data_IF_377414622354
#
_entry.id   IF_377414622354
#
_cell.length_a   1.000
_cell.length_b   1.000
_cell.length_c   1.000
_cell.angle_alpha   90.00
_cell.angle_beta   90.00
_cell.angle_gamma   90.00
#
_symmetry.space_group_name_H-M   'P 1'
#
loop_
_entity.id
_entity.type
_entity.pdbx_description
1 polymer ?
#
# COMPACT_ATOMS: atom_id res chain seq x y z
N UNK A 1 31.70 -63.13 26.87
CA UNK A 1 30.86 -61.86 27.97
C UNK A 1 31.68 -60.67 27.43
N UNK A 2 30.97 -60.12 26.41
CA UNK A 2 31.42 -58.33 26.20
C UNK A 2 31.17 -57.77 25.18
N UNK A 3 29.68 -57.61 24.28
CA UNK A 3 29.38 -57.19 23.39
C UNK A 3 27.60 -57.10 23.22
N UNK A 4 26.85 -57.77 24.20
CA UNK A 4 25.49 -57.97 24.12
C UNK A 4 24.75 -56.44 25.20
N UNK A 5 25.22 -56.29 25.88
CA UNK A 5 24.88 -55.03 26.84
C UNK A 5 25.33 -53.58 26.02
N UNK A 6 25.99 -53.75 25.13
CA UNK A 6 26.52 -52.45 24.36
C UNK A 6 25.31 -51.91 23.38
N UNK A 7 24.87 -52.75 22.87
CA UNK A 7 23.95 -53.04 21.74
C UNK A 7 22.70 -52.65 22.29
N UNK A 8 22.51 -53.23 23.52
CA UNK A 8 20.93 -52.91 23.90
C UNK A 8 20.80 -51.31 24.40
N UNK A 9 22.22 -50.89 25.09
CA UNK A 9 21.92 -49.42 25.63
C UNK A 9 21.91 -48.37 24.25
N UNK A 10 22.64 -48.77 23.00
CA UNK A 10 22.77 -48.73 21.96
C UNK A 10 21.11 -48.01 21.41
N UNK A 11 20.50 -49.33 21.29
CA UNK A 11 19.43 -49.11 20.66
C UNK A 11 18.51 -48.65 21.67
N UNK A 12 18.50 -48.61 22.52
CA UNK A 12 17.16 -47.78 23.69
C UNK A 12 17.93 -46.50 23.63
N UNK A 13 19.14 -45.99 23.54
CA UNK A 13 19.12 -44.44 23.34
C UNK A 13 18.56 -44.13 21.81
N UNK A 14 18.57 -44.95 20.58
CA UNK A 14 17.57 -44.58 19.47
C UNK A 14 16.60 -44.01 19.60
N UNK A 15 16.07 -44.94 19.93
CA UNK A 15 14.83 -45.32 20.64
C UNK A 15 13.89 -44.20 21.36
N UNK A 16 14.99 -43.42 22.54
CA UNK A 16 14.57 -42.23 23.27
C UNK A 16 15.09 -40.91 22.50
N UNK A 17 15.86 -40.94 21.16
CA UNK A 17 15.54 -39.95 20.18
C UNK A 17 14.82 -40.31 19.01
N UNK A 18 13.90 -41.22 19.08
CA UNK A 18 12.54 -40.96 17.73
C UNK A 18 11.73 -40.87 18.39
N UNK A 19 11.64 -41.20 19.88
CA UNK A 19 9.97 -40.18 20.14
C UNK A 19 10.31 -38.56 20.22
N UNK A 20 11.45 -37.95 20.31
CA UNK A 20 11.70 -36.62 20.88
C UNK A 20 11.24 -35.48 19.83
N UNK A 21 10.32 -36.10 18.65
CA UNK A 21 9.46 -35.25 17.79
C UNK A 21 8.13 -34.81 17.72
N UNK A 22 7.71 -35.32 19.20
CA UNK A 22 6.11 -34.90 19.09
C UNK A 22 6.32 -33.51 19.40
N UNK A 23 6.46 -32.58 18.78
CA UNK A 23 5.73 -31.09 19.30
C UNK A 23 4.17 -30.86 18.78
N UNK A 24 3.48 -31.34 19.38
CA UNK A 24 2.40 -30.53 19.68
C UNK A 24 2.29 -29.30 19.82
N UNK A 25 2.63 -29.05 18.59
CA UNK A 25 1.76 -27.67 18.43
C UNK A 25 0.42 -26.97 18.92
N UNK A 26 0.39 -27.22 20.50
CA UNK A 26 -1.39 -26.40 19.89
C UNK A 26 -1.50 -25.36 18.99
N UNK A 27 -2.22 -25.39 18.15
CA UNK A 27 -2.30 -24.36 17.35
C UNK A 27 -3.07 -23.34 18.08
N UNK A 28 -1.71 -21.93 17.91
CA UNK A 28 -2.22 -20.76 18.53
C UNK A 28 -3.75 -20.38 18.29
N UNK A 29 -5.01 -20.25 19.19
CA UNK A 29 -5.78 -19.82 18.23
C UNK A 29 -5.82 -18.53 17.54
N UNK A 30 -5.45 -18.65 16.29
CA UNK A 30 -5.66 -17.60 15.32
C UNK A 30 -6.35 -16.16 15.79
N UNK A 31 -6.23 -15.51 16.20
CA UNK A 31 -6.75 -13.86 16.44
C UNK A 31 -7.08 -13.62 15.20
N UNK A 32 -8.39 -13.65 15.10
CA UNK A 32 -9.17 -13.48 13.62
C UNK A 32 -8.27 -12.08 13.05
N UNK A 33 -7.81 -12.51 12.15
CA UNK A 33 -7.35 -11.94 11.17
C UNK A 33 -7.88 -10.87 10.80
N UNK A 34 -7.31 -9.73 10.70
CA UNK A 34 -7.98 -8.26 10.23
C UNK A 34 -8.60 -8.04 8.70
N UNK A 35 -10.02 -7.78 8.57
CA UNK A 35 -10.49 -8.13 6.95
C UNK A 35 -9.89 -6.63 6.26
N UNK A 36 -9.35 -6.57 5.89
CA UNK A 36 -8.87 -5.01 5.21
C UNK A 36 -9.94 -5.38 3.61
N UNK A 37 -10.77 -4.06 3.20
CA UNK A 37 -11.35 -3.81 2.08
C UNK A 37 -11.22 -2.56 1.95
N UNK A 38 -11.36 -2.02 0.67
CA UNK A 38 -11.10 -0.90 0.04
C UNK A 38 -12.35 -0.28 -1.09
N UNK A 39 -13.26 1.03 -0.99
CA UNK A 39 -13.86 1.54 -1.76
C UNK A 39 -13.08 2.70 -2.61
N UNK A 40 -13.74 2.63 -3.64
CA UNK A 40 -13.26 3.88 -4.69
C UNK A 40 -14.41 4.40 -5.21
N UNK A 41 -14.17 6.15 -5.20
CA UNK A 41 -15.41 6.92 -5.50
C UNK A 41 -14.57 8.38 -6.46
N UNK A 42 -15.37 8.27 -7.56
CA UNK A 42 -14.56 9.74 -8.50
C UNK A 42 -15.44 11.08 -7.65
N UNK A 43 -14.73 11.97 -7.46
CA UNK A 43 -15.45 13.35 -6.88
C UNK A 43 -14.42 14.06 -7.51
N UNK A 44 -15.26 15.71 -7.67
CA UNK A 44 -14.90 16.92 -7.59
C UNK A 44 -14.64 17.51 -7.04
N UNK A 45 -12.99 18.02 -6.81
CA UNK A 45 -12.82 18.61 -6.08
C UNK A 45 -12.42 19.93 -6.30
N UNK A 46 -11.43 21.23 -5.99
CA UNK A 46 -11.06 22.47 -6.26
C UNK A 46 -9.32 22.44 -6.24
N UNK A 47 -8.28 23.20 -6.88
CA UNK A 47 -7.53 23.47 -6.85
C UNK A 47 -7.08 24.50 -5.76
N UNK A 48 -6.22 24.35 -4.99
CA UNK A 48 -6.37 25.15 -3.94
C UNK A 48 -4.76 26.06 -4.01
N UNK A 49 -3.92 25.28 -4.24
CA UNK A 49 -2.70 25.90 -5.18
C UNK A 49 -2.30 25.07 -6.34
N UNK A 50 -1.37 26.18 -7.12
CA UNK A 50 -0.73 25.26 -8.43
C UNK A 50 0.58 25.84 -9.04
N UNK A 51 1.80 25.67 -8.73
CA UNK A 51 2.74 26.57 -9.21
C UNK A 51 2.99 24.89 -10.40
N UNK A 52 2.83 25.75 -12.03
CA UNK A 52 3.17 25.23 -12.80
C UNK A 52 3.71 25.51 -14.17
N UNK A 53 4.83 25.22 -14.56
CA UNK A 53 5.83 25.17 -15.67
C UNK A 53 6.12 24.60 -16.55
N UNK A 54 5.98 25.08 -17.64
CA UNK A 54 6.44 24.79 -18.87
C UNK A 54 7.26 25.76 -20.06
N UNK A 55 8.56 24.35 -19.87
CA UNK A 55 9.38 25.18 -20.56
C UNK A 55 9.98 24.08 -21.70
N UNK A 56 10.73 24.15 -22.53
CA UNK A 56 11.43 24.01 -23.75
C UNK A 56 12.80 24.02 -23.65
N UNK A 57 14.12 22.69 -23.60
CA UNK A 57 15.08 23.02 -23.43
C UNK A 57 15.32 21.93 -24.79
N UNK A 58 15.42 20.91 -24.81
CA UNK A 58 15.25 19.88 -26.09
C UNK A 58 13.77 19.35 -26.23
N UNK A 59 12.98 19.15 -25.42
CA UNK A 59 12.04 18.57 -25.14
C UNK A 59 10.67 19.24 -24.29
N UNK A 60 9.65 18.99 -24.93
CA UNK A 60 8.86 19.09 -24.35
C UNK A 60 8.64 19.33 -23.09
N UNK A 61 9.04 19.91 -21.68
CA UNK A 61 8.51 19.45 -20.27
C UNK A 61 7.74 20.66 -19.36
N UNK A 62 6.77 19.93 -18.78
CA UNK A 62 5.73 20.16 -17.80
C UNK A 62 6.57 19.64 -16.70
N UNK A 63 6.93 20.51 -15.44
CA UNK A 63 6.79 20.20 -14.20
C UNK A 63 5.77 21.26 -13.25
N UNK A 64 5.08 20.65 -12.14
CA UNK A 64 4.58 20.99 -11.51
C UNK A 64 4.01 20.82 -9.61
N UNK A 65 3.74 21.73 -8.52
CA UNK A 65 3.22 21.28 -7.64
C UNK A 65 1.51 21.93 -7.86
N UNK A 66 0.64 20.91 -7.65
CA UNK A 66 -0.59 20.53 -7.08
C UNK A 66 -1.04 20.57 -5.79
N UNK A 67 -1.58 21.27 -5.23
CA UNK A 67 -2.92 21.05 -3.88
C UNK A 67 -4.09 20.92 -4.56
N UNK A 68 -4.83 19.92 -3.92
CA UNK A 68 -6.41 19.70 -4.32
C UNK A 68 -6.52 19.69 -3.42
N UNK A 69 -8.39 19.55 -2.69
CA UNK A 69 -9.21 19.52 -1.43
C UNK A 69 -10.37 19.43 -2.25
N UNK A 70 -10.43 18.03 -1.36
CA UNK A 70 -12.38 17.72 -1.33
C UNK A 70 -12.70 17.37 0.37
N UNK A 71 -13.96 18.09 0.64
CA UNK A 71 -14.18 18.03 2.27
C UNK A 71 -13.08 18.80 3.05
N UNK A 72 -12.27 17.46 3.99
CA UNK A 72 -12.05 17.22 4.29
C UNK A 72 -10.00 16.88 4.02
N UNK A 73 -9.97 16.01 2.40
CA UNK A 73 -9.06 15.80 2.18
C UNK A 73 -8.35 16.31 1.62
N UNK A 74 -7.07 16.80 1.44
CA UNK A 74 -5.70 17.52 0.78
C UNK A 74 -5.29 16.47 0.18
N UNK A 75 -4.95 16.36 -1.56
CA UNK A 75 -3.68 16.04 -1.80
C UNK A 75 -2.72 16.72 -2.45
N UNK A 76 -1.36 16.57 -1.89
CA UNK A 76 -0.12 17.57 -2.47
C UNK A 76 0.56 16.65 -3.30
N UNK A 77 0.77 16.94 -4.87
CA UNK A 77 1.30 16.59 -5.89
C UNK A 77 2.30 17.07 -6.58
N UNK A 78 3.16 16.85 -5.91
CA UNK A 78 4.70 17.34 -7.19
C UNK A 78 4.74 16.31 -8.14
N UNK A 79 5.29 17.03 -9.62
CA UNK A 79 5.48 15.90 -10.42
C UNK A 79 6.59 16.59 -12.07
N UNK A 80 6.81 15.60 -12.65
CA UNK A 80 7.22 16.04 -13.89
C UNK A 80 6.85 15.31 -15.01
N UNK A 81 6.99 16.05 -16.41
CA UNK A 81 6.45 14.63 -17.15
C UNK A 81 7.01 15.50 -18.42
N UNK A 82 8.19 14.81 -19.39
CA UNK A 82 8.27 14.93 -20.56
C UNK A 82 7.42 14.02 -21.76
N UNK A 83 7.56 15.41 -22.76
CA UNK A 83 6.86 14.92 -24.00
C UNK A 83 5.69 15.94 -24.46
N UNK A 84 5.49 16.47 -25.77
CA UNK A 84 4.43 17.24 -26.45
C UNK A 84 2.89 16.78 -25.95
N UNK A 85 2.61 15.70 -26.18
CA UNK A 85 1.78 15.32 -25.82
C UNK A 85 1.14 14.86 -24.41
N UNK A 86 2.25 14.75 -23.95
CA UNK A 86 1.84 14.24 -22.11
C UNK A 86 2.04 15.17 -21.27
N UNK A 87 1.17 16.20 -21.36
CA UNK A 87 0.51 17.77 -20.85
C UNK A 87 -0.48 17.11 -19.25
N UNK A 88 -0.53 17.47 -18.22
CA UNK A 88 -1.34 16.93 -17.57
C UNK A 88 -2.34 17.49 -17.74
N UNK A 89 -3.37 16.73 -17.22
CA UNK A 89 -4.85 16.95 -17.38
C UNK A 89 -5.14 18.22 -17.12
N UNK A 90 -4.58 18.50 -15.93
CA UNK A 90 -4.88 20.36 -15.22
C UNK A 90 -4.01 21.18 -15.90
N UNK A 91 -3.00 20.92 -17.14
CA UNK A 91 -2.30 21.94 -17.56
C UNK A 91 -3.05 23.51 -17.66
N UNK A 92 -3.90 23.27 -18.36
CA UNK A 92 -4.65 25.06 -18.09
C UNK A 92 -5.80 25.26 -16.93
N UNK A 93 -5.58 24.65 -16.41
CA UNK A 93 -6.35 25.04 -15.18
C UNK A 93 -5.48 25.69 -14.04
N UNK A 94 -6.81 26.58 -13.25
CA UNK A 94 -5.87 27.45 -12.17
C UNK A 94 -6.47 27.44 -10.78
N UNK A 95 -5.72 28.19 -9.59
CA UNK A 95 -6.44 28.46 -8.81
C UNK A 95 -8.06 28.44 -8.48
N UNK A 96 -8.56 27.71 -7.90
CA UNK A 96 -9.74 27.59 -7.60
C UNK A 96 -10.74 26.81 -9.22
N UNK A 97 -9.61 26.22 -9.61
CA UNK A 97 -10.94 25.59 -10.60
C UNK A 97 -11.02 23.84 -10.17
N UNK A 98 -12.17 23.32 -10.68
CA UNK A 98 -12.43 21.84 -10.05
C UNK A 98 -11.74 21.04 -11.16
N UNK A 99 -11.52 20.14 -10.17
CA UNK A 99 -10.75 18.78 -11.23
C UNK A 99 -11.36 17.61 -10.51
N UNK A 100 -11.25 16.61 -11.54
CA UNK A 100 -11.85 15.19 -10.85
C UNK A 100 -11.01 14.52 -10.60
N UNK A 101 -11.38 13.79 -9.08
CA UNK A 101 -10.18 13.55 -8.18
C UNK A 101 -11.08 11.31 -7.76
N UNK A 102 -9.83 10.50 -7.75
CA UNK A 102 -10.32 9.33 -7.15
C UNK A 102 -10.26 9.53 -5.43
N UNK A 103 -11.07 9.16 -4.57
CA UNK A 103 -11.05 9.18 -3.46
C UNK A 103 -10.77 7.66 -2.83
N UNK A 104 -9.90 7.14 -2.02
CA UNK A 104 -10.03 5.71 -1.55
C UNK A 104 -10.31 5.64 -0.10
N UNK A 105 -11.54 5.22 0.08
CA UNK A 105 -12.17 4.83 1.69
C UNK A 105 -11.28 3.11 2.29
N UNK A 106 -10.95 3.02 3.00
CA UNK A 106 -9.87 1.94 3.76
C UNK A 106 -11.24 1.79 4.75
N UNK A 107 -11.64 0.36 4.90
CA UNK A 107 -12.63 -0.60 5.76
C UNK A 107 -11.25 -1.46 6.35
N UNK A 108 -11.48 -1.51 7.77
CA UNK A 108 -11.23 -2.82 8.58
C UNK A 108 -12.43 -3.29 9.86
N UNK A 109 -12.34 -4.36 9.28
CA UNK A 109 -13.54 -5.72 9.74
C UNK A 109 -14.70 -4.41 9.69
N UNK A 110 -15.19 -4.09 8.57
CA UNK A 110 -16.45 -3.54 7.53
C UNK A 110 -16.82 -2.26 8.24
N UNK A 111 -15.54 -1.61 8.99
CA UNK A 111 -16.05 -0.13 9.36
C UNK A 111 -14.77 0.53 8.65
N UNK A 112 -15.41 2.04 8.73
CA UNK A 112 -14.03 3.09 7.93
C UNK A 112 -13.57 3.03 9.33
N UNK A 113 -12.13 2.69 8.23
CA UNK A 113 -10.61 3.13 8.87
C UNK A 113 -10.27 4.75 8.17
N UNK A 114 -10.38 4.89 7.50
CA UNK A 114 -9.43 6.02 6.57
C UNK A 114 -10.11 6.27 5.08
N UNK A 115 -9.68 7.83 4.63
CA UNK A 115 -9.88 8.52 3.35
C UNK A 115 -8.85 8.68 2.80
N UNK A 116 -8.50 9.09 1.42
CA UNK A 116 -7.32 9.63 1.23
C UNK A 116 -7.92 9.96 -0.54
N UNK A 117 -7.51 10.88 -1.14
CA UNK A 117 -7.37 11.26 -2.69
C UNK A 117 -6.08 10.59 -2.70
N UNK A 118 -6.44 9.77 -4.00
CA UNK A 118 -5.41 8.37 -4.06
C UNK A 118 -4.65 9.44 -5.61
N UNK A 119 -5.76 9.90 -6.27
CA UNK A 119 -5.30 10.18 -8.18
C UNK A 119 -6.15 11.75 -8.19
N UNK A 120 -5.65 12.55 -9.04
CA UNK A 120 -6.38 13.14 -10.02
C UNK A 120 -6.56 12.69 -11.62
N UNK A 121 -7.66 12.44 -11.94
CA UNK A 121 -8.12 12.02 -13.27
C UNK A 121 -7.59 13.34 -14.76
#
# INVERSE_FOLDING_TARGET
MKSTKIHFVFLLAVLLFLIGCGRTENPVESTERENITYSREDVVGKIADLDMRHWYDQVDKYEWRIIVKYEDLTLINDGAVEGYDNAPSFVNKRIGDRVELEVVTKYSNGQKAGRCISAIK
#
